data_IF_182317042636
#
_entry.id   IF_182317042636
#
_cell.length_a   1.000
_cell.length_b   1.000
_cell.length_c   1.000
_cell.angle_alpha   90.00
_cell.angle_beta   90.00
_cell.angle_gamma   90.00
#
_symmetry.space_group_name_H-M   'P 1'
#
loop_
_entity.id
_entity.type
_entity.pdbx_description
1 polymer ?
#
# COMPACT_ATOMS: atom_id res chain seq x y z
N UNK A 1 -4.05 -3.69 -22.65
CA UNK A 1 -2.64 -3.35 -23.46
C UNK A 1 -2.25 -2.30 -22.22
N UNK A 2 -1.07 -3.00 -21.68
CA UNK A 2 -0.11 -1.59 -20.47
C UNK A 2 0.53 -1.39 -21.26
N UNK A 3 0.23 0.18 -21.33
CA UNK A 3 1.40 1.33 -22.88
C UNK A 3 3.14 1.16 -21.58
N UNK A 4 3.63 0.77 -22.66
CA UNK A 4 5.07 0.10 -22.83
C UNK A 4 5.89 1.36 -22.62
N UNK A 5 5.19 2.62 -21.76
CA UNK A 5 6.24 3.69 -22.15
C UNK A 5 6.40 4.39 -20.58
N UNK A 6 6.19 3.68 -19.46
CA UNK A 6 6.46 4.03 -18.19
C UNK A 6 6.94 3.28 -17.19
N UNK A 7 8.36 2.70 -17.37
CA UNK A 7 8.95 2.03 -16.54
C UNK A 7 10.67 1.93 -16.41
N UNK A 8 10.80 2.90 -17.06
CA UNK A 8 12.45 3.71 -17.20
C UNK A 8 13.23 3.47 -16.34
N UNK A 9 12.51 3.58 -14.84
CA UNK A 9 13.03 3.88 -13.60
C UNK A 9 12.82 2.41 -13.97
N UNK A 10 11.78 1.34 -13.33
CA UNK A 10 11.91 0.37 -12.99
C UNK A 10 12.96 -0.66 -13.42
N UNK A 11 13.41 -0.31 -15.17
CA UNK A 11 14.33 -0.96 -15.57
C UNK A 11 15.33 -0.64 -15.45
N UNK A 12 16.12 0.84 -15.02
CA UNK A 12 17.10 0.98 -14.50
C UNK A 12 17.53 0.36 -13.53
N UNK A 13 16.74 0.72 -12.31
CA UNK A 13 16.88 -0.10 -10.90
C UNK A 13 16.82 -1.51 -11.20
N UNK A 14 16.34 -2.09 -11.60
CA UNK A 14 16.63 -3.87 -12.16
C UNK A 14 18.02 -4.23 -12.95
N UNK A 15 18.31 -3.33 -13.84
CA UNK A 15 19.87 -3.25 -14.68
C UNK A 15 20.97 -2.95 -13.78
N UNK A 16 20.61 -2.13 -12.77
CA UNK A 16 21.97 -1.63 -12.00
C UNK A 16 22.06 -2.33 -10.51
N UNK A 17 21.08 -3.24 -10.49
CA UNK A 17 20.42 -3.64 -8.63
C UNK A 17 20.41 -5.57 -9.32
N UNK A 18 21.01 -5.54 -10.80
CA UNK A 18 20.28 -7.62 -10.71
C UNK A 18 21.42 -8.50 -9.57
N UNK A 19 22.63 -7.98 -8.74
CA UNK A 19 22.98 -8.69 -8.16
C UNK A 19 22.24 -8.56 -7.09
N UNK A 20 22.11 -7.85 -6.59
CA UNK A 20 21.25 -7.45 -5.50
C UNK A 20 19.79 -8.36 -5.33
N UNK A 21 18.93 -8.07 -6.72
CA UNK A 21 17.63 -9.42 -7.09
C UNK A 21 17.95 -10.51 -6.75
N UNK A 22 18.96 -11.38 -7.30
CA UNK A 22 19.38 -12.30 -7.15
C UNK A 22 19.71 -12.66 -5.48
N UNK A 23 20.53 -11.81 -4.74
CA UNK A 23 20.60 -12.26 -3.39
C UNK A 23 19.00 -11.78 -2.62
N UNK A 24 18.21 -10.66 -2.70
CA UNK A 24 17.25 -10.64 -2.21
C UNK A 24 16.28 -12.15 -2.47
N UNK A 25 16.26 -12.67 -3.69
CA UNK A 25 15.51 -13.73 -3.91
C UNK A 25 15.92 -14.62 -3.28
N UNK A 26 17.51 -15.20 -3.43
CA UNK A 26 17.78 -16.09 -2.72
C UNK A 26 17.56 -16.11 -0.69
N UNK A 27 17.95 -15.27 -0.56
CA UNK A 27 17.89 -15.23 1.16
C UNK A 27 16.22 -14.69 1.53
N UNK A 28 15.45 -14.03 0.82
CA UNK A 28 14.36 -13.92 1.55
C UNK A 28 13.50 -15.11 1.10
N UNK A 29 13.74 -16.44 0.17
CA UNK A 29 13.32 -17.50 0.01
C UNK A 29 13.60 -18.42 1.48
N UNK A 30 14.84 -18.30 1.60
CA UNK A 30 15.46 -18.74 2.55
C UNK A 30 15.34 -18.91 4.12
N UNK A 31 15.17 -17.06 4.01
CA UNK A 31 14.10 -16.69 5.54
C UNK A 31 12.53 -16.60 5.88
N UNK A 32 11.90 -17.00 4.33
CA UNK A 32 10.51 -18.10 4.83
C UNK A 32 10.72 -19.11 4.75
N UNK A 33 11.19 -19.78 4.20
CA UNK A 33 11.06 -21.15 4.41
C UNK A 33 11.83 -22.16 5.85
N UNK A 34 13.20 -21.08 6.39
CA UNK A 34 13.18 -21.56 7.79
C UNK A 34 12.18 -20.85 8.55
N UNK A 35 11.00 -20.77 9.01
CA UNK A 35 10.43 -20.04 9.81
C UNK A 35 10.58 -20.21 11.47
N UNK A 36 10.91 -21.66 11.69
CA UNK A 36 11.70 -21.51 12.79
C UNK A 36 13.21 -20.74 13.49
N UNK A 37 13.56 -20.86 12.26
CA UNK A 37 15.28 -19.69 12.78
C UNK A 37 15.07 -18.35 12.91
N UNK A 38 14.02 -17.71 11.97
CA UNK A 38 13.63 -16.52 11.38
C UNK A 38 12.27 -16.03 11.84
N UNK A 39 11.95 -15.40 12.87
CA UNK A 39 10.80 -15.15 13.26
C UNK A 39 10.30 -14.32 11.93
N UNK A 40 9.14 -13.36 12.88
CA UNK A 40 8.27 -12.43 12.03
C UNK A 40 8.89 -10.85 12.08
N UNK A 41 9.67 -10.63 12.85
CA UNK A 41 10.48 -9.67 13.27
C UNK A 41 11.73 -9.73 12.22
N UNK A 42 12.34 -10.64 12.09
CA UNK A 42 13.49 -10.79 11.62
C UNK A 42 13.39 -10.82 9.60
N UNK A 43 12.25 -11.50 9.35
CA UNK A 43 11.48 -11.48 8.42
C UNK A 43 11.37 -9.62 7.65
N UNK A 44 10.33 -9.41 8.80
CA UNK A 44 10.13 -7.93 8.21
C UNK A 44 10.94 -6.76 8.44
N UNK A 45 12.32 -7.05 9.49
CA UNK A 45 13.34 -6.00 8.85
C UNK A 45 14.11 -6.63 7.93
N UNK A 46 14.20 -7.88 7.69
CA UNK A 46 14.74 -8.43 5.70
C UNK A 46 14.10 -7.89 4.67
N UNK A 47 12.82 -7.44 4.62
CA UNK A 47 11.60 -6.82 3.52
C UNK A 47 12.36 -5.04 3.91
N UNK A 48 12.02 -4.33 5.04
CA UNK A 48 12.53 -3.01 5.01
C UNK A 48 13.68 -2.90 4.31
N UNK A 49 15.05 -4.01 4.67
CA UNK A 49 16.33 -3.13 4.18
C UNK A 49 16.17 -3.57 2.43
N UNK A 50 15.56 -4.48 2.01
CA UNK A 50 15.47 -4.64 0.29
C UNK A 50 14.67 -3.40 -0.17
N UNK A 51 13.56 -3.00 0.64
CA UNK A 51 13.00 -2.09 0.33
C UNK A 51 13.64 -0.50 0.39
N UNK A 52 14.54 -0.29 1.42
CA UNK A 52 15.64 0.53 1.77
C UNK A 52 16.65 0.44 0.40
N UNK A 53 17.26 -0.18 -0.15
CA UNK A 53 18.35 -0.48 -1.09
C UNK A 53 17.05 -0.40 -2.49
N UNK A 54 16.34 -0.65 -2.32
CA UNK A 54 15.09 -0.37 -3.87
C UNK A 54 15.34 1.29 -3.75
N UNK A 55 14.93 1.73 -2.98
CA UNK A 55 14.68 3.18 -2.98
C UNK A 55 15.78 4.28 -3.13
N UNK A 56 17.10 3.96 -2.49
CA UNK A 56 18.18 4.40 -2.41
C UNK A 56 18.55 4.20 -4.22
N UNK A 57 18.55 2.96 -4.76
CA UNK A 57 18.93 2.58 -6.07
C UNK A 57 17.88 3.52 -6.87
N UNK A 58 16.59 3.67 -6.68
CA UNK A 58 15.51 4.23 -7.59
C UNK A 58 15.41 5.71 -7.32
N UNK A 59 16.40 6.48 -6.24
CA UNK A 59 16.43 7.29 -6.09
C UNK A 59 14.98 7.94 -5.44
N UNK A 60 14.55 7.29 -4.46
CA UNK A 60 13.38 7.50 -4.08
C UNK A 60 13.58 7.71 -2.40
N UNK A 61 12.86 8.78 -2.04
CA UNK A 61 12.82 9.12 -0.49
C UNK A 61 11.32 9.03 -0.15
N UNK A 62 11.00 8.60 0.67
CA UNK A 62 9.84 8.43 1.54
C UNK A 62 9.66 9.60 2.89
N UNK A 63 8.94 10.14 3.14
CA UNK A 63 9.04 11.06 4.27
C UNK A 63 7.47 10.32 5.23
N UNK A 64 8.04 9.85 6.30
CA UNK A 64 6.54 9.72 7.55
C UNK A 64 6.48 10.53 8.59
N UNK A 65 5.02 10.61 8.53
CA UNK A 65 4.26 11.69 9.73
C UNK A 65 3.58 10.46 10.33
N UNK A 66 3.47 11.16 11.98
CA UNK A 66 2.64 10.46 12.55
C UNK A 66 2.81 9.15 13.14
N UNK A 67 3.70 8.25 13.16
CA UNK A 67 4.49 7.08 13.71
C UNK A 67 3.96 6.97 15.44
N UNK A 68 3.95 8.09 16.12
CA UNK A 68 3.78 8.01 17.16
C UNK A 68 2.70 8.07 17.67
N UNK A 69 1.78 8.59 16.90
CA UNK A 69 -0.12 8.19 16.49
C UNK A 69 0.03 6.73 16.62
N UNK A 70 0.03 5.73 16.05
CA UNK A 70 0.08 3.86 15.60
C UNK A 70 -0.10 3.49 16.96
N UNK A 71 -1.36 2.20 17.32
CA UNK A 71 -1.61 2.06 18.06
C UNK A 71 -0.30 1.56 18.66
N UNK A 72 -0.24 1.47 20.39
CA UNK A 72 0.90 0.86 21.30
C UNK A 72 0.50 -0.45 21.63
N UNK A 73 1.66 -1.27 22.05
CA UNK A 73 1.19 -2.90 22.22
C UNK A 73 0.95 -3.99 21.71
N UNK A 74 0.73 -5.28 21.71
CA UNK A 74 0.69 -6.13 21.52
C UNK A 74 -0.58 -6.42 20.86
N UNK A 75 -2.01 -5.44 20.28
CA UNK A 75 -2.85 -5.39 19.43
C UNK A 75 -2.75 -5.66 18.16
N UNK A 76 -3.34 -6.31 17.63
CA UNK A 76 -3.73 -5.92 15.77
C UNK A 76 -4.59 -4.24 15.44
N UNK A 77 -4.07 -4.25 14.27
CA UNK A 77 -4.74 -3.06 13.84
C UNK A 77 -5.06 -3.44 12.29
N UNK A 78 -5.93 -2.20 11.93
CA UNK A 78 -5.66 -2.19 10.08
C UNK A 78 -5.49 -1.41 9.59
N UNK A 79 -4.30 -0.76 8.87
CA UNK A 79 -4.25 0.54 7.89
C UNK A 79 -4.95 0.49 6.80
N UNK A 80 -5.60 1.09 6.77
CA UNK A 80 -6.74 1.62 5.69
C UNK A 80 -5.79 2.85 4.99
N UNK A 81 -5.51 2.54 4.03
CA UNK A 81 -5.13 3.77 3.01
C UNK A 81 -5.41 3.93 1.44
N UNK A 82 -5.59 5.22 0.96
CA UNK A 82 -5.86 5.42 -0.50
C UNK A 82 -4.56 4.57 -1.38
N UNK A 83 -5.35 4.34 -2.44
CA UNK A 83 -4.37 3.64 -3.75
C UNK A 83 -4.06 4.34 -4.58
N UNK A 84 -2.53 4.68 -4.90
CA UNK A 84 -1.82 5.67 -6.11
C UNK A 84 -1.42 4.38 -7.51
N UNK A 85 -0.67 3.81 -6.98
CA UNK A 85 0.45 2.60 -7.48
C UNK A 85 1.18 1.55 -6.70
N UNK A 86 2.28 1.14 -7.99
CA UNK A 86 3.12 0.05 -7.10
C UNK A 86 3.60 -0.05 -6.03
N UNK A 87 4.09 1.25 -5.55
CA UNK A 87 4.98 1.78 -4.21
C UNK A 87 4.69 1.68 -3.27
N UNK A 88 2.96 1.72 -2.96
CA UNK A 88 2.65 2.59 -2.32
C UNK A 88 2.38 1.51 -0.39
N UNK A 89 2.43 -0.04 -1.32
CA UNK A 89 2.46 -0.68 -0.16
C UNK A 89 3.93 -0.88 0.40
N UNK A 90 5.09 -0.66 -0.21
CA UNK A 90 6.34 -0.41 -0.02
C UNK A 90 6.80 0.66 0.95
N UNK A 91 6.19 1.75 0.44
CA UNK A 91 5.99 3.45 1.18
C UNK A 91 6.27 2.92 2.55
N UNK A 92 4.29 2.20 3.01
CA UNK A 92 4.11 2.11 4.55
C UNK A 92 5.35 1.03 5.14
N UNK A 93 5.41 0.17 4.49
CA UNK A 93 6.12 -1.05 4.91
C UNK A 93 8.02 -0.44 5.56
N UNK A 94 8.16 1.10 4.80
CA UNK A 94 9.46 1.18 5.08
C UNK A 94 9.22 1.87 6.15
N UNK A 95 8.18 2.63 6.61
CA UNK A 95 7.48 3.97 7.24
C UNK A 95 7.35 3.09 8.40
N UNK A 96 6.84 1.89 8.93
CA UNK A 96 6.17 1.21 9.95
C UNK A 96 7.31 0.18 10.43
N UNK A 97 7.46 0.73 11.76
CA UNK A 97 8.79 -0.05 12.55
C UNK A 97 8.34 -1.17 13.16
N UNK A 98 6.79 -1.72 13.21
CA UNK A 98 6.32 -2.99 13.67
C UNK A 98 6.25 -4.16 12.51
N UNK A 99 6.37 -5.28 12.77
CA UNK A 99 5.49 -6.09 11.50
C UNK A 99 4.23 -6.05 10.90
N UNK A 100 4.03 -5.93 9.87
CA UNK A 100 2.69 -5.38 9.59
C UNK A 100 3.14 -6.72 8.15
N UNK A 101 1.87 -7.13 7.91
CA UNK A 101 1.30 -7.72 6.51
C UNK A 101 0.71 -6.96 5.76
N UNK A 102 0.41 -7.38 3.98
CA UNK A 102 -0.30 -6.64 2.79
C UNK A 102 -1.38 -7.35 2.33
N UNK A 103 -2.51 -7.17 1.93
CA UNK A 103 -3.42 -7.79 1.14
C UNK A 103 -3.06 -7.83 -0.45
N UNK A 104 -2.50 -8.52 -1.01
CA UNK A 104 -2.20 -8.06 -2.39
C UNK A 104 -3.12 -9.03 -3.83
N UNK A 105 -3.03 -8.30 -4.87
CA UNK A 105 -3.43 -9.13 -6.08
C UNK A 105 -2.77 -10.28 -6.09
N UNK A 106 -3.49 -11.50 -6.24
CA UNK A 106 -2.70 -12.86 -6.04
C UNK A 106 -1.92 -12.80 -7.40
N UNK A 107 -2.06 -12.44 -8.85
CA UNK A 107 -1.40 -12.39 -10.06
C UNK A 107 -0.20 -10.97 -9.88
N UNK A 108 -0.67 -10.14 -9.30
CA UNK A 108 0.42 -8.98 -8.90
C UNK A 108 1.35 -9.49 -8.06
N UNK A 109 0.78 -10.18 -7.46
CA UNK A 109 1.90 -10.59 -5.89
C UNK A 109 2.80 -11.46 -6.65
N UNK A 110 2.83 -11.94 -7.72
CA UNK A 110 3.77 -13.36 -8.07
C UNK A 110 5.28 -12.57 -9.29
N UNK A 111 5.07 -10.85 -9.34
CA UNK A 111 5.52 -10.31 -10.13
C UNK A 111 7.04 -10.65 -8.67
N UNK A 112 8.02 -10.31 -10.21
CA UNK A 112 9.44 -10.19 -9.39
C UNK A 112 9.64 -8.90 -8.01
N UNK A 113 10.24 -9.40 -6.90
CA UNK A 113 10.67 -8.64 -6.16
C UNK A 113 9.24 -8.66 -5.08
N UNK A 114 7.92 -8.35 -5.79
CA UNK A 114 7.14 -8.35 -5.33
C UNK A 114 6.55 -9.12 -4.52
N UNK A 115 7.18 -10.63 -4.59
CA UNK A 115 6.75 -12.18 -4.41
C UNK A 115 7.32 -12.53 -2.93
N UNK A 116 9.09 -11.56 -3.00
CA UNK A 116 9.62 -11.62 -1.93
C UNK A 116 9.61 -11.33 -0.80
N UNK A 117 8.87 -9.79 -1.18
CA UNK A 117 8.32 -8.84 0.32
C UNK A 117 6.59 -9.27 0.66
N UNK A 118 6.14 -9.99 0.07
CA UNK A 118 4.74 -10.58 0.42
C UNK A 118 5.38 -11.78 0.82
N UNK A 119 6.26 -12.89 0.76
CA UNK A 119 6.61 -14.13 1.63
C UNK A 119 7.13 -13.55 2.79
N UNK A 120 8.38 -12.25 2.54
CA UNK A 120 8.78 -12.04 4.13
C UNK A 120 7.88 -11.61 5.23
N UNK A 121 6.69 -10.19 4.30
CA UNK A 121 5.91 -10.00 5.62
C UNK A 121 4.23 -10.73 5.78
N UNK A 122 4.31 -12.46 5.35
CA UNK A 122 3.63 -13.38 5.43
C UNK A 122 2.21 -12.47 4.82
N UNK A 123 2.02 -12.01 3.72
CA UNK A 123 1.24 -11.49 2.83
C UNK A 123 0.25 -12.19 2.45
N UNK A 124 -1.18 -11.85 2.50
CA UNK A 124 -2.73 -12.73 1.53
C UNK A 124 -2.70 -12.23 0.40
N UNK A 125 -2.69 -13.33 -0.52
CA UNK A 125 -3.20 -13.43 -1.78
C UNK A 125 -4.23 -13.34 -2.16
N UNK A 126 -4.97 -12.58 -2.62
CA UNK A 126 -6.57 -12.55 -2.88
C UNK A 126 -6.50 -12.58 -4.34
N UNK A 127 -7.34 -13.71 -4.27
CA UNK A 127 -8.08 -13.71 -6.01
C UNK A 127 -9.19 -13.12 -6.23
N UNK A 128 -9.42 -11.86 -6.97
CA UNK A 128 -10.18 -11.21 -7.21
C UNK A 128 -11.36 -11.61 -8.19
N UNK A 129 -10.91 -12.56 -8.71
CA UNK A 129 -12.27 -13.20 -9.62
C UNK A 129 -12.61 -14.57 -8.74
N UNK A 130 -12.69 -14.64 -7.70
CA UNK A 130 -13.49 -15.89 -7.03
C UNK A 130 -13.77 -14.95 -5.60
N UNK A 131 -14.87 -15.31 -5.67
CA UNK A 131 -15.78 -14.54 -4.61
C UNK A 131 -15.92 -15.56 -2.87
N UNK A 132 -15.53 -17.11 -3.49
CA UNK A 132 -15.45 -17.82 -2.24
C UNK A 132 -13.89 -17.61 -1.64
N UNK A 133 -12.95 -17.28 -2.55
CA UNK A 133 -11.62 -16.83 -2.13
C UNK A 133 -11.39 -15.75 -1.26
N UNK A 134 -12.40 -14.50 -1.94
CA UNK A 134 -12.47 -13.25 -0.77
C UNK A 134 -12.86 -13.42 0.18
N UNK A 135 -14.20 -14.37 0.66
CA UNK A 135 -14.83 -14.41 1.79
C UNK A 135 -13.64 -15.04 3.06
N UNK A 136 -13.20 -16.25 2.35
CA UNK A 136 -11.97 -16.90 2.92
C UNK A 136 -10.82 -15.86 3.57
N UNK A 137 -10.32 -15.01 2.34
CA UNK A 137 -9.14 -14.11 2.62
C UNK A 137 -9.56 -13.47 4.25
N UNK A 138 -10.53 -12.52 3.65
CA UNK A 138 -11.32 -11.80 4.62
C UNK A 138 -11.63 -12.40 6.23
N UNK A 139 -11.93 -14.04 6.21
CA UNK A 139 -11.96 -14.15 7.58
C UNK A 139 -10.48 -14.69 8.31
N UNK A 140 -9.88 -15.03 7.29
CA UNK A 140 -8.61 -15.67 7.82
C UNK A 140 -7.75 -14.18 8.20
N UNK A 141 -8.14 -12.91 7.62
CA UNK A 141 -7.49 -11.41 7.91
C UNK A 141 -8.05 -11.18 9.77
N UNK A 142 -9.47 -11.21 10.07
CA UNK A 142 -10.18 -11.51 10.94
C UNK A 142 -9.63 -12.09 12.39
N UNK A 143 -9.31 -13.42 12.12
CA UNK A 143 -8.43 -14.44 12.60
C UNK A 143 -7.07 -13.48 13.15
N UNK A 144 -6.59 -13.60 12.21
CA UNK A 144 -4.80 -13.01 12.47
C UNK A 144 -5.21 -11.23 13.29
N UNK A 145 -6.18 -10.80 12.93
CA UNK A 145 -5.94 -9.08 13.28
C UNK A 145 -6.67 -9.59 14.99
N UNK A 146 -7.50 -10.63 15.84
CA UNK A 146 -7.65 -10.54 16.84
C UNK A 146 -6.33 -11.26 17.43
N UNK A 147 -5.73 -12.01 16.62
CA UNK A 147 -4.36 -12.45 17.22
C UNK A 147 -3.05 -11.59 17.16
N UNK A 148 -3.31 -10.20 17.15
CA UNK A 148 -2.33 -9.40 17.77
C UNK A 148 -1.66 -9.42 15.81
N UNK A 149 -1.93 -9.42 14.80
CA UNK A 149 -1.51 -9.09 13.79
C UNK A 149 -2.41 -7.50 12.76
N UNK A 150 -1.35 -6.82 12.31
CA UNK A 150 -1.11 -5.62 11.90
C UNK A 150 -1.56 -5.93 10.33
N UNK A 151 -2.25 -4.89 9.47
CA UNK A 151 -2.25 -4.91 8.39
C UNK A 151 -2.41 -4.05 7.18
N UNK A 152 -2.31 -3.91 6.07
CA UNK A 152 -1.82 -2.82 5.42
C UNK A 152 -3.78 -3.53 4.11
N UNK A 153 -4.53 -2.50 4.34
CA UNK A 153 -5.14 -2.98 3.33
C UNK A 153 -5.86 -1.47 2.67
N UNK A 154 -6.11 -1.73 1.61
CA UNK A 154 -6.24 -0.48 0.40
C UNK A 154 -7.90 -0.85 -0.10
N UNK A 155 -8.63 -0.25 0.61
CA UNK A 155 -10.40 -0.28 0.56
C UNK A 155 -10.86 0.21 -1.06
N UNK A 156 -10.03 1.15 -2.13
CA UNK A 156 -10.32 1.42 -2.75
C UNK A 156 -10.47 0.06 -4.03
N UNK A 157 -9.80 -1.44 -3.70
CA UNK A 157 -9.35 -2.35 -4.21
C UNK A 157 -8.60 -2.61 -5.32
N UNK A 158 -8.00 -1.57 -5.82
CA UNK A 158 -7.31 -1.20 -7.10
C UNK A 158 -6.93 0.36 -7.03
N UNK A 159 -5.96 0.48 -8.39
CA UNK A 159 -5.67 1.69 -8.92
C UNK A 159 -6.04 2.20 -10.15
N UNK A 160 -6.83 3.34 -10.34
CA UNK A 160 -6.82 3.73 -11.96
C UNK A 160 -5.79 5.40 -12.22
N UNK A 161 -4.99 5.35 -12.14
CA UNK A 161 -3.75 6.29 -12.41
C UNK A 161 -3.93 7.63 -12.34
N UNK A 162 -5.25 7.65 -11.02
CA UNK A 162 -5.63 9.28 -11.12
C UNK A 162 -4.73 9.65 -9.90
N UNK A 163 -3.47 9.58 -9.86
CA UNK A 163 -2.68 10.31 -9.26
C UNK A 163 -3.07 10.29 -7.59
N UNK A 164 -2.73 11.84 -7.12
CA UNK A 164 -3.09 11.69 -5.82
C UNK A 164 -4.58 11.66 -5.69
N UNK A 165 -5.78 11.71 -6.78
CA UNK A 165 -7.18 11.89 -6.24
C UNK A 165 -7.15 10.61 -5.31
N UNK A 166 -8.55 10.28 -4.30
CA UNK A 166 -9.26 9.57 -4.02
C UNK A 166 -10.05 8.75 -4.95
N UNK A 167 -9.81 7.64 -4.23
CA UNK A 167 -11.04 6.70 -5.31
C UNK A 167 -12.31 6.11 -4.52
N UNK A 168 -13.47 5.77 -4.64
CA UNK A 168 -14.18 5.43 -3.68
C UNK A 168 -13.91 4.13 -2.83
N UNK A 169 -14.14 4.23 -1.48
CA UNK A 169 -13.84 2.95 -0.51
C UNK A 169 -15.20 1.96 -0.87
N UNK A 170 -14.73 0.51 -0.89
CA UNK A 170 -15.69 -0.37 -0.62
C UNK A 170 -15.92 -0.81 0.94
N UNK A 171 -17.06 -0.06 1.03
CA UNK A 171 -17.76 -0.22 2.55
C UNK A 171 -17.28 -1.89 3.33
N UNK A 172 -17.41 -2.71 2.31
CA UNK A 172 -16.92 -4.18 2.68
C UNK A 172 -15.86 -4.46 3.00
N UNK A 173 -14.95 -3.41 2.64
CA UNK A 173 -13.45 -3.98 3.61
C UNK A 173 -13.47 -3.71 4.91
N UNK A 174 -14.15 -2.98 5.63
CA UNK A 174 -14.05 -2.45 6.41
C UNK A 174 -15.02 -3.13 7.50
N UNK A 175 -15.67 -4.41 7.18
CA UNK A 175 -16.24 -5.38 7.84
C UNK A 175 -14.83 -6.81 8.82
N UNK A 176 -13.27 -6.34 7.98
CA UNK A 176 -12.32 -6.97 8.88
C UNK A 176 -12.52 -6.19 10.26
N UNK A 177 -11.56 -4.71 10.46
CA UNK A 177 -11.46 -3.94 11.52
C UNK A 177 -12.84 -4.49 12.58
N UNK A 178 -13.89 -4.07 11.92
CA UNK A 178 -15.40 -4.14 13.01
C UNK A 178 -15.27 -5.62 13.60
N UNK A 179 -15.06 -6.60 12.54
CA UNK A 179 -15.35 -8.08 13.17
C UNK A 179 -13.80 -8.39 14.27
N UNK A 180 -13.13 -7.73 13.80
CA UNK A 180 -11.81 -7.96 14.40
C UNK A 180 -11.96 -6.96 15.92
N UNK A 181 -12.72 -6.05 16.03
CA UNK A 181 -12.77 -5.38 17.07
C UNK A 181 -11.22 -4.50 17.46
N UNK A 182 -10.98 -4.47 16.39
CA UNK A 182 -9.33 -3.25 16.46
C UNK A 182 -9.63 -2.65 16.21
N UNK A 183 -8.39 -1.34 16.09
CA UNK A 183 -8.25 0.15 15.47
C UNK A 183 -8.08 -0.01 14.32
N UNK A 184 -8.58 1.22 13.78
CA UNK A 184 -8.28 1.19 12.22
C UNK A 184 -7.55 2.51 12.48
N UNK A 185 -6.64 2.11 11.49
CA UNK A 185 -5.79 3.46 11.40
C UNK A 185 -5.64 4.09 9.90
N UNK A 186 -6.14 5.38 9.63
CA UNK A 186 -6.53 5.93 8.30
C UNK A 186 -5.03 6.08 8.02
N UNK A 187 -4.43 5.78 6.43
CA UNK A 187 -3.17 6.47 6.28
C UNK A 187 -3.00 7.45 4.81
N UNK A 188 -2.76 8.45 4.83
CA UNK A 188 -2.64 9.48 3.43
C UNK A 188 -1.44 8.72 3.16
N UNK A 189 -1.32 8.76 1.51
CA UNK A 189 -0.08 8.38 0.74
C UNK A 189 -0.06 9.57 -0.43
N UNK A 190 0.84 10.40 -0.35
CA UNK A 190 1.02 11.36 -1.60
C UNK A 190 2.35 11.12 -2.50
N UNK A 191 1.83 11.58 -4.04
CA UNK A 191 2.78 11.55 -4.60
C UNK A 191 3.58 9.94 -4.87
N UNK A 192 3.08 8.80 -4.54
CA UNK A 192 3.49 7.38 -4.29
C UNK A 192 3.62 6.74 -5.60
N UNK A 193 2.88 7.43 -7.22
CA UNK A 193 2.47 6.85 -7.86
C UNK A 193 3.64 7.82 -8.86
N UNK A 194 4.35 8.50 -8.46
CA UNK A 194 5.59 8.89 -9.20
C UNK A 194 6.51 8.58 -9.39
N UNK A 195 7.00 7.20 -8.33
CA UNK A 195 8.42 6.34 -8.54
C UNK A 195 8.05 5.55 -9.87
N UNK A 196 7.04 4.60 -10.56
CA UNK A 196 6.99 4.31 -11.25
C UNK A 196 5.85 4.15 -12.42
N UNK A 197 5.38 5.40 -12.03
CA UNK A 197 4.16 5.57 -13.55
C UNK A 197 4.98 6.83 -14.41
N UNK A 198 5.86 7.25 -14.01
CA UNK A 198 6.63 8.00 -14.96
C UNK A 198 8.26 8.23 -15.37
N UNK A 199 8.48 8.04 -16.65
CA UNK A 199 9.67 8.48 -17.42
C UNK A 199 10.67 8.92 -16.53
N UNK A 200 11.34 8.90 -15.30
CA UNK A 200 12.22 9.73 -14.91
C UNK A 200 12.91 8.84 -13.72
N UNK A 201 14.03 9.57 -13.81
CA UNK A 201 15.15 8.96 -13.04
C UNK A 201 15.16 10.34 -11.65
N UNK A 202 14.68 11.24 -11.68
CA UNK A 202 15.20 12.11 -11.00
C UNK A 202 14.85 11.76 -9.45
N UNK A 203 15.33 12.58 -8.46
CA UNK A 203 14.71 12.24 -7.32
C UNK A 203 13.17 12.31 -7.10
N UNK A 204 12.45 11.41 -6.35
CA UNK A 204 11.58 11.55 -6.33
C UNK A 204 10.95 11.23 -4.22
N UNK A 205 10.55 12.18 -3.75
CA UNK A 205 9.86 12.37 -2.57
C UNK A 205 8.16 12.15 -2.66
N UNK A 206 8.00 11.16 -1.77
CA UNK A 206 6.81 10.44 -1.30
C UNK A 206 6.35 10.60 0.12
N UNK A 207 5.49 10.86 0.46
CA UNK A 207 4.49 11.21 1.45
C UNK A 207 3.85 10.43 2.47
N UNK A 208 4.16 9.16 3.24
CA UNK A 208 2.72 8.42 4.48
C UNK A 208 2.77 9.33 5.15
N UNK A 209 1.49 9.68 5.79
CA UNK A 209 1.23 10.07 7.28
C UNK A 209 0.26 9.03 8.02
N UNK A 210 0.42 8.19 9.14
CA UNK A 210 -0.60 7.93 9.67
C UNK A 210 -1.32 8.54 10.65
N UNK A 211 -2.85 8.55 10.43
CA UNK A 211 -3.56 9.23 10.85
C UNK A 211 -3.80 9.16 12.22
N UNK A 212 -4.90 9.45 13.13
CA UNK A 212 -5.27 9.34 14.74
C UNK A 212 -6.07 8.01 14.36
N UNK A 213 -5.61 6.91 15.66
CA UNK A 213 -6.69 5.64 14.84
C UNK A 213 -7.97 5.68 16.02
N UNK A 214 -8.96 5.21 14.74
CA UNK A 214 -9.99 4.90 15.48
C UNK A 214 -10.18 3.78 16.09
N UNK A 215 -10.65 4.00 17.29
CA UNK A 215 -10.98 2.58 18.21
C UNK A 215 -11.92 2.15 17.90
N UNK A 216 -12.24 0.69 18.77
CA UNK A 216 -13.82 0.11 18.76
C UNK A 216 -15.22 0.82 19.21
N UNK A 217 -14.47 1.78 20.24
CA UNK A 217 -15.70 2.54 21.07
C UNK A 217 -15.92 3.21 19.77
N UNK A 218 -15.39 4.04 18.86
CA UNK A 218 -16.15 5.07 18.16
C UNK A 218 -16.91 4.51 16.81
N UNK A 219 -16.37 3.26 16.87
CA UNK A 219 -17.49 2.19 15.59
C UNK A 219 -18.10 1.62 16.11
N UNK A 220 -19.00 1.14 17.14
CA UNK A 220 -19.30 -0.07 17.21
C UNK A 220 -20.70 0.36 17.04
N UNK A 221 -20.98 1.19 16.88
CA UNK A 221 -22.68 1.49 16.44
C UNK A 221 -22.83 2.10 14.91
N UNK A 222 -21.27 1.72 14.23
CA UNK A 222 -21.62 2.23 13.07
C UNK A 222 -22.11 1.41 12.03
N UNK A 223 -22.60 1.44 10.75
CA UNK A 223 -22.06 0.35 9.67
C UNK A 223 -21.20 0.89 8.97
N UNK A 224 -20.78 -0.23 7.96
CA UNK A 224 -19.71 -0.13 7.30
C UNK A 224 -19.56 0.89 6.51
N UNK A 225 -20.56 1.42 5.97
CA UNK A 225 -20.88 2.62 5.12
C UNK A 225 -19.76 4.06 5.89
N UNK A 226 -20.78 4.02 6.74
CA UNK A 226 -20.55 4.87 7.89
C UNK A 226 -18.71 5.13 8.19
N UNK A 227 -17.95 4.10 8.55
CA UNK A 227 -16.80 4.02 8.96
C UNK A 227 -16.13 4.19 7.93
N UNK A 228 -16.63 4.11 6.20
CA UNK A 228 -16.07 3.80 5.52
C UNK A 228 -15.90 5.16 4.99
N UNK A 229 -16.78 6.22 5.27
CA UNK A 229 -17.17 7.80 4.51
C UNK A 229 -16.39 8.25 6.10
N UNK A 230 -16.25 7.88 7.27
CA UNK A 230 -15.44 8.38 8.38
C UNK A 230 -14.03 8.23 7.58
N UNK A 231 -13.49 7.22 7.39
CA UNK A 231 -11.84 7.29 7.17
C UNK A 231 -11.48 7.69 5.98
N UNK A 232 -12.56 7.82 4.93
CA UNK A 232 -12.37 8.56 3.33
C UNK A 232 -12.36 9.96 3.63
N UNK A 233 -12.84 10.43 4.62
CA UNK A 233 -13.08 12.09 5.06
C UNK A 233 -11.48 12.47 5.57
N UNK A 234 -11.23 11.70 6.39
CA UNK A 234 -9.94 12.21 7.49
C UNK A 234 -8.48 11.76 6.53
N UNK A 235 -8.49 10.84 5.51
CA UNK A 235 -7.78 10.29 4.42
C UNK A 235 -7.53 11.99 3.95
N UNK A 236 -8.75 12.27 3.05
CA UNK A 236 -9.13 13.28 2.60
C UNK A 236 -8.81 14.44 2.86
N UNK A 237 -8.78 14.92 4.08
CA UNK A 237 -8.33 16.59 4.62
C UNK A 237 -6.77 16.17 4.78
N UNK A 238 -6.26 14.86 5.35
CA UNK A 238 -4.67 14.74 5.28
C UNK A 238 -3.97 15.31 4.14
N UNK A 239 -5.14 14.82 2.81
CA UNK A 239 -3.58 14.90 1.33
C UNK A 239 -4.16 16.20 0.71
N UNK A 240 -5.07 17.13 1.67
CA UNK A 240 -4.60 18.15 1.28
C UNK A 240 -3.32 19.30 2.36
N UNK A 241 -3.60 18.70 3.39
CA UNK A 241 -2.18 18.83 4.61
C UNK A 241 -0.69 18.58 3.40
N UNK A 242 -0.84 17.39 3.09
CA UNK A 242 -0.12 16.64 2.36
C UNK A 242 0.56 17.08 0.84
N UNK A 243 -0.23 17.80 -0.01
CA UNK A 243 -0.56 18.73 -0.63
C UNK A 243 0.64 19.49 -0.22
N UNK A 244 -0.25 20.68 0.97
CA UNK A 244 0.74 22.25 1.32
C UNK A 244 1.92 21.42 1.52
N UNK A 245 2.59 20.40 2.13
CA UNK A 245 3.87 20.31 2.71
C UNK A 245 4.59 19.68 1.66
N UNK A 246 4.20 19.36 0.90
CA UNK A 246 4.75 19.25 -0.48
C UNK A 246 4.99 20.72 -1.61
N UNK A 247 4.01 21.33 -1.02
CA UNK A 247 4.87 22.93 -2.13
C UNK A 247 5.65 23.56 -1.18
N UNK A 248 5.37 23.63 0.23
CA UNK A 248 6.07 24.48 1.27
C UNK A 248 7.71 24.16 1.27
N UNK A 249 7.77 22.18 1.38
CA UNK A 249 9.15 21.66 1.52
C UNK A 249 9.81 21.80 -0.57
N UNK A 250 9.16 22.02 -1.49
CA UNK A 250 9.60 22.15 -2.70
C UNK A 250 9.55 20.50 -3.41
N UNK A 251 8.94 19.64 -2.69
CA UNK A 251 9.28 18.46 -3.09
C UNK A 251 8.72 18.10 -4.56
N UNK A 252 9.42 17.58 -5.41
CA UNK A 252 9.10 16.78 -6.89
C UNK A 252 8.38 18.49 -8.01
N UNK A 253 9.04 19.31 -7.34
CA UNK A 253 8.71 20.82 -8.41
C UNK A 253 9.01 20.05 -9.66
N UNK A 254 9.60 19.16 -10.21
CA UNK A 254 10.17 18.95 -11.49
C UNK A 254 8.60 18.14 -12.31
N UNK A 255 7.74 18.08 -11.55
CA UNK A 255 6.73 16.74 -11.92
C UNK A 255 5.96 18.26 -11.53
N UNK A 256 5.10 18.18 -12.96
CA UNK A 256 3.74 18.45 -13.14
C UNK A 256 2.59 17.55 -13.39
N UNK A 257 1.66 17.66 -13.01
CA UNK A 257 0.49 16.59 -12.44
C UNK A 257 -0.21 17.25 -14.09
N UNK A 258 -0.47 16.48 -14.69
CA UNK A 258 -1.02 16.52 -16.04
C UNK A 258 -3.00 16.41 -15.32
N UNK A 259 -3.65 17.55 -14.97
CA UNK A 259 -4.85 17.51 -15.20
C UNK A 259 -5.35 16.87 -16.41
N UNK A 260 -5.51 15.55 -16.31
CA UNK A 260 -6.29 14.69 -17.13
C UNK A 260 -7.94 15.50 -16.93
N UNK A 261 -8.28 16.04 -17.88
CA UNK A 261 -9.89 16.72 -18.19
C UNK A 261 -10.44 15.20 -17.84
N UNK A 262 -12.03 15.57 -17.65
CA UNK A 262 -12.82 14.49 -17.34
C UNK A 262 -12.62 13.18 -18.42
N UNK A 263 -12.40 11.84 -18.03
CA UNK A 263 -12.38 10.88 -19.10
C UNK A 263 -13.38 11.41 -19.90
N UNK A 264 -13.51 11.42 -21.32
CA UNK A 264 -14.28 11.20 -22.58
C UNK A 264 -14.48 9.53 -22.47
N UNK A 265 -15.60 9.56 -21.92
CA UNK A 265 -16.65 8.50 -22.15
C UNK A 265 -16.41 7.95 -23.53
N UNK A 266 -15.88 7.02 -24.81
CA UNK A 266 -16.27 7.17 -25.74
C UNK A 266 -16.87 6.05 -25.87
N UNK A 267 -18.34 6.47 -26.29
CA UNK A 267 -19.71 5.54 -26.44
C UNK A 267 -19.46 5.20 -27.84
N UNK A 268 -18.52 4.28 -27.69
CA UNK A 268 -18.61 3.48 -29.08
C UNK A 268 -19.00 2.04 -28.74
N UNK A 269 -20.05 1.73 -29.07
CA UNK A 269 -20.20 -0.27 -29.00
C UNK A 269 -21.65 -0.06 -28.81
N UNK A 270 -22.67 0.06 -29.54
CA UNK A 270 -23.81 -0.08 -29.79
C UNK A 270 -24.20 0.46 -30.97
N UNK A 271 -23.84 -0.48 -32.00
CA UNK A 271 -24.82 -0.78 -33.11
C UNK A 271 -24.02 -1.66 -33.93
N UNK A 272 -24.85 -3.12 -35.06
CA UNK A 272 -24.09 -4.18 -35.69
C UNK A 272 -23.98 -4.93 -35.08
N UNK A 273 -25.64 -6.07 -35.31
CA UNK A 273 -25.51 -6.90 -35.65
C UNK A 273 -26.42 -8.18 -34.76
#
# INVERSE_FOLDING_TARGET
MFGEVDMLRFYFVIIISIYLIIYYIVVADYYSDNRDKYDEFSCYNLARRMIGDIQKRANIRTIAYGKDKLPKGEGGYIMYANHQGKYDALGIIASHDEPCSVIMDAKRSRMLLANQVVKLVDGIRLDKTDFRSQVKVLNEMIKQAKNGRRFIYFPEGGYDHNGNNLQEFKPGAFKVAMKAGCPIVPVAIYDSHIPFDYNSLRKVTTQVCFIDPIYPEEYANLSTKEVSDMVKARIEDKLHELEDNRKRLGLNTWFKEYKSGPAQITSQAVNEG
#
